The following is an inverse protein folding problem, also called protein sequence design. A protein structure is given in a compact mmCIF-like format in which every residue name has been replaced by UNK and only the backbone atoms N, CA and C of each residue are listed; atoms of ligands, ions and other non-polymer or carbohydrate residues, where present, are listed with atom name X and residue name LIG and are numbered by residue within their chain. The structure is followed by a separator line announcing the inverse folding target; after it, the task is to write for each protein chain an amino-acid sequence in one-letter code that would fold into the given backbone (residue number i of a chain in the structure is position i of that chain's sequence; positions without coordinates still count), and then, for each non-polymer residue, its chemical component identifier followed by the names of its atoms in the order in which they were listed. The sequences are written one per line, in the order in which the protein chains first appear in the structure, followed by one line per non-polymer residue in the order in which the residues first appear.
data_IF_914562355837
#
_entry.id   IF_914562355837
#
_cell.length_a   1.000
_cell.length_b   1.000
_cell.length_c   1.000
_cell.angle_alpha   90.00
_cell.angle_beta   90.00
_cell.angle_gamma   90.00
#
_symmetry.space_group_name_H-M   'P 1'
#
loop_
_entity.id
_entity.type
_entity.pdbx_description
1 polymer ?
#
# COMPACT_ATOMS: atom_id res chain seq x y z
N UNK A 1 -11.32 -3.31 5.22
CA UNK A 1 -10.58 -2.91 6.23
C UNK A 1 -11.34 -3.02 7.52
N UNK A 2 -12.00 -2.10 7.50
CA UNK A 2 -12.79 -2.06 9.11
C UNK A 2 -13.54 -3.14 9.86
N UNK A 3 -14.16 -3.83 9.18
CA UNK A 3 -14.73 -5.15 9.29
C UNK A 3 -13.07 -6.07 9.60
N UNK A 4 -12.28 -6.14 9.22
CA UNK A 4 -11.17 -6.98 9.42
C UNK A 4 -10.70 -7.02 10.46
N UNK A 5 -10.32 -5.09 11.02
CA UNK A 5 -9.76 -4.86 12.43
C UNK A 5 -10.79 -5.22 13.68
N UNK A 6 -12.15 -4.72 13.31
CA UNK A 6 -13.29 -5.67 14.29
C UNK A 6 -13.05 -6.66 14.55
N UNK A 7 -12.87 -7.84 13.54
CA UNK A 7 -13.08 -9.21 13.55
C UNK A 7 -11.80 -9.63 14.36
N UNK A 8 -10.52 -9.17 14.28
CA UNK A 8 -8.93 -9.36 14.36
C UNK A 8 -9.22 -8.97 16.02
N UNK A 9 -9.61 -8.11 16.61
CA UNK A 9 -9.15 -7.07 17.57
C UNK A 9 -11.03 -8.19 19.10
N UNK A 10 -12.40 -8.76 18.11
CA UNK A 10 -13.17 -8.70 18.51
C UNK A 10 -13.37 -10.58 18.54
N UNK A 11 -13.22 -11.15 17.62
CA UNK A 11 -13.26 -13.11 18.04
C UNK A 11 -12.76 -13.85 18.68
N UNK A 12 -11.08 -12.88 19.09
CA UNK A 12 -10.29 -13.61 20.20
C UNK A 12 -10.55 -13.55 21.33
N UNK A 13 -11.52 -12.53 21.60
CA UNK A 13 -11.68 -11.92 22.90
C UNK A 13 -13.17 -12.33 23.10
N UNK A 14 -14.50 -12.91 22.32
CA UNK A 14 -15.69 -13.31 22.20
C UNK A 14 -15.37 -15.16 22.34
N UNK A 15 -14.19 -15.37 21.42
CA UNK A 15 -14.17 -17.15 21.04
C UNK A 15 -12.81 -17.27 21.62
N UNK A 16 -12.45 -17.47 23.03
CA UNK A 16 -10.83 -17.92 23.25
C UNK A 16 -10.53 -19.28 23.12
N UNK A 17 -11.42 -19.85 22.38
CA UNK A 17 -11.14 -21.45 21.65
C UNK A 17 -11.08 -21.83 20.50
N UNK A 18 -10.77 -20.55 19.67
CA UNK A 18 -10.57 -20.54 17.89
C UNK A 18 -9.45 -20.32 17.68
N UNK A 19 -8.75 -21.02 16.90
CA UNK A 19 -7.17 -20.52 16.92
C UNK A 19 -7.65 -19.35 15.39
N UNK A 20 -7.13 -18.00 15.72
CA UNK A 20 -7.03 -17.29 15.15
C UNK A 20 -6.09 -17.22 13.99
N UNK A 21 -6.55 -17.35 12.79
CA UNK A 21 -5.35 -17.64 11.69
C UNK A 21 -4.27 -16.56 11.37
N UNK A 22 -4.12 -15.63 12.60
CA UNK A 22 -3.12 -14.21 12.37
C UNK A 22 -1.81 -14.87 12.40
N UNK A 23 -0.84 -14.14 11.77
CA UNK A 23 0.35 -14.65 11.51
C UNK A 23 0.42 -16.47 11.15
N UNK A 24 -0.10 -16.86 10.46
CA UNK A 24 -0.16 -18.23 9.79
C UNK A 24 0.86 -18.48 8.64
N UNK A 25 1.61 -19.17 8.35
CA UNK A 25 2.11 -19.62 6.60
C UNK A 25 1.20 -19.51 5.87
N UNK A 26 -0.71 -20.29 6.31
CA UNK A 26 -1.14 -20.06 5.63
C UNK A 26 -2.44 -19.03 4.96
N UNK A 27 -2.08 -17.95 5.90
CA UNK A 27 -2.70 -17.02 5.78
C UNK A 27 -1.83 -16.12 4.77
N UNK A 28 -0.95 -16.50 4.74
CA UNK A 28 0.40 -15.50 3.84
C UNK A 28 0.70 -16.04 2.77
N UNK A 29 0.18 -17.51 2.15
CA UNK A 29 -0.22 -17.95 1.28
C UNK A 29 -0.93 -17.12 0.56
N UNK A 30 -1.94 -17.41 0.86
CA UNK A 30 -3.35 -17.32 0.36
C UNK A 30 -3.28 -15.65 -0.12
N UNK A 31 -2.93 -15.06 0.84
CA UNK A 31 -2.90 -13.32 1.02
C UNK A 31 -1.67 -13.42 -0.52
N UNK A 32 -0.56 -13.89 -0.92
CA UNK A 32 0.01 -13.78 -1.84
C UNK A 32 -0.70 -14.44 -3.26
N UNK A 33 -1.43 -15.69 -3.02
CA UNK A 33 -2.28 -15.69 -3.77
C UNK A 33 -3.41 -14.84 -4.69
N UNK A 34 -4.15 -14.36 -3.42
CA UNK A 34 -5.28 -13.07 -4.23
C UNK A 34 -4.28 -12.39 -4.60
N UNK A 35 -3.35 -11.76 -3.82
CA UNK A 35 -2.64 -10.25 -4.48
C UNK A 35 -2.07 -11.01 -5.92
N UNK A 36 -1.53 -11.88 -6.43
CA UNK A 36 -1.19 -11.90 -7.98
C UNK A 36 -2.59 -12.51 -8.71
N UNK A 37 -3.79 -12.78 -8.02
CA UNK A 37 -5.05 -12.92 -9.00
C UNK A 37 -5.45 -11.55 -9.37
N UNK A 38 -5.14 -10.78 -8.17
CA UNK A 38 -5.72 -9.03 -8.74
C UNK A 38 -5.27 -8.37 -9.39
N UNK A 39 -3.60 -8.71 -9.49
CA UNK A 39 -2.52 -8.37 -10.25
C UNK A 39 -2.93 -8.76 -11.83
N UNK A 40 -2.87 -10.39 -11.97
CA UNK A 40 -3.47 -10.99 -13.28
C UNK A 40 -4.81 -10.26 -14.09
N UNK A 41 -5.63 -10.37 -12.75
CA UNK A 41 -6.99 -9.74 -13.46
C UNK A 41 -6.63 -8.18 -14.19
N UNK A 42 -6.03 -7.59 -13.08
CA UNK A 42 -5.74 -6.01 -13.71
C UNK A 42 -4.97 -5.97 -14.74
N UNK A 43 -4.22 -6.80 -15.77
CA UNK A 43 -3.36 -7.11 -16.44
C UNK A 43 -4.13 -7.43 -17.84
N UNK A 44 -5.03 -8.59 -17.67
CA UNK A 44 -5.96 -8.60 -18.78
C UNK A 44 -7.37 -8.12 -19.23
N UNK A 45 -7.52 -7.11 -18.62
CA UNK A 45 -8.46 -5.67 -18.25
C UNK A 45 -7.83 -4.80 -19.26
N UNK A 46 -5.88 -4.76 -19.52
CA UNK A 46 -5.71 -3.89 -20.38
C UNK A 46 -5.52 -4.03 -21.79
N UNK A 47 -6.45 -2.64 -22.36
CA UNK A 47 -6.50 -2.93 -23.65
C UNK A 47 -4.90 -2.08 -24.34
N UNK A 48 -4.26 -3.10 -24.59
CA UNK A 48 -2.83 -2.63 -25.21
C UNK A 48 -2.87 -1.61 -26.32
N UNK A 49 -3.41 -2.28 -27.22
CA UNK A 49 -3.96 -1.68 -28.47
C UNK A 49 -4.48 -0.37 -28.31
N UNK A 50 -5.25 -0.04 -27.56
CA UNK A 50 -6.39 1.67 -27.45
C UNK A 50 -4.98 2.54 -26.80
N UNK A 51 -3.79 1.91 -25.82
CA UNK A 51 -3.16 2.64 -25.18
C UNK A 51 -1.76 3.06 -25.83
N UNK A 52 -1.32 1.91 -27.35
CA UNK A 52 -0.45 2.39 -27.92
C UNK A 52 -0.19 3.96 -28.57
N UNK A 53 -1.07 4.50 -29.16
CA UNK A 53 -1.84 5.94 -29.51
C UNK A 53 -1.46 6.85 -28.48
N UNK A 54 -1.59 6.48 -26.81
CA UNK A 54 -1.35 7.62 -25.67
C UNK A 54 0.16 7.20 -25.01
N UNK A 55 0.74 5.79 -25.78
CA UNK A 55 1.91 5.43 -24.95
C UNK A 55 2.79 6.13 -24.36
N UNK A 56 3.27 6.98 -25.62
CA UNK A 56 3.83 8.03 -25.16
C UNK A 56 3.52 9.21 -24.11
N UNK A 57 2.45 10.06 -23.81
CA UNK A 57 2.01 10.53 -22.97
C UNK A 57 2.25 10.17 -21.20
N UNK A 58 1.56 8.89 -21.60
CA UNK A 58 1.73 7.60 -20.64
C UNK A 58 2.69 7.37 -19.92
N UNK A 59 4.50 7.42 -20.61
CA UNK A 59 5.21 6.85 -20.46
C UNK A 59 5.89 8.35 -19.70
N UNK A 60 5.50 9.27 -20.30
CA UNK A 60 6.52 10.83 -19.83
C UNK A 60 6.07 10.59 -18.64
N UNK A 61 4.30 10.41 -18.07
CA UNK A 61 3.94 10.52 -17.13
C UNK A 61 4.84 9.90 -15.79
N UNK A 62 4.69 8.83 -16.35
CA UNK A 62 4.92 7.29 -15.47
C UNK A 62 6.80 8.07 -15.06
N UNK A 63 7.34 8.62 -15.78
CA UNK A 63 8.44 9.07 -15.77
C UNK A 63 8.39 10.30 -14.71
N UNK A 64 7.68 10.81 -14.88
CA UNK A 64 7.73 12.13 -13.89
C UNK A 64 7.55 12.10 -12.20
N UNK A 65 6.82 10.75 -12.92
CA UNK A 65 5.49 10.75 -11.35
C UNK A 65 6.84 9.45 -10.25
N UNK A 66 7.67 8.58 -11.17
CA UNK A 66 8.45 8.27 -10.37
C UNK A 66 9.79 8.63 -9.91
N UNK A 67 9.87 9.79 -10.95
CA UNK A 67 11.19 10.50 -10.19
C UNK A 67 10.78 11.58 -9.09
N UNK A 68 9.32 12.21 -8.95
CA UNK A 68 8.93 12.94 -8.12
C UNK A 68 8.52 12.12 -6.72
N UNK A 69 8.30 10.82 -6.86
CA UNK A 69 8.22 9.81 -5.83
C UNK A 69 9.33 9.69 -5.52
N UNK A 70 10.24 9.17 -6.26
CA UNK A 70 11.68 8.89 -5.38
C UNK A 70 12.44 10.01 -5.19
N UNK A 71 12.07 11.52 -5.30
CA UNK A 71 12.53 12.56 -4.67
C UNK A 71 12.31 12.39 -3.51
N UNK A 72 10.61 12.76 -3.54
CA UNK A 72 10.19 12.87 -2.08
C UNK A 72 10.21 11.80 -1.34
N UNK A 73 10.57 10.83 -1.58
CA UNK A 73 10.55 9.59 -0.18
C UNK A 73 12.47 9.68 0.21
N UNK A 74 13.00 9.87 -0.66
CA UNK A 74 14.49 10.32 0.16
C UNK A 74 14.63 11.41 0.91
N UNK A 75 14.48 12.82 -0.24
CA UNK A 75 14.57 13.97 0.56
C UNK A 75 13.28 14.38 1.84
N UNK A 76 12.23 14.19 1.45
CA UNK A 76 10.97 14.59 2.70
C UNK A 76 10.88 13.26 3.40
N UNK A 77 10.60 12.05 3.24
CA UNK A 77 10.10 11.12 3.60
C UNK A 77 11.48 10.32 4.89
N UNK A 78 12.43 10.29 4.21
CA UNK A 78 13.65 9.14 4.90
C UNK A 78 14.20 10.17 5.84
N UNK A 79 13.83 11.82 5.99
CA UNK A 79 14.24 13.07 6.63
C UNK A 79 13.47 12.95 7.72
N UNK A 80 12.38 13.36 7.51
CA UNK A 80 11.49 13.16 8.11
C UNK A 80 11.20 12.02 9.38
N UNK A 81 11.38 11.12 8.98
CA UNK A 81 11.33 10.16 10.14
C UNK A 81 12.36 9.65 10.71
N UNK A 82 13.24 9.98 10.94
CA UNK A 82 14.49 10.49 11.51
C UNK A 82 15.60 9.95 10.81
N UNK A 83 15.73 9.41 9.72
CA UNK A 83 16.68 8.54 8.92
C UNK A 83 17.25 7.15 9.48
N UNK A 84 16.41 6.14 10.19
CA UNK A 84 16.41 4.88 10.88
C UNK A 84 16.36 4.14 9.46
N UNK A 85 16.80 2.87 10.01
CA UNK A 85 16.19 1.35 9.31
C UNK A 85 14.45 1.65 8.58
N UNK A 86 13.87 1.83 10.29
CA UNK A 86 12.48 1.76 9.92
C UNK A 86 12.36 2.97 9.10
N UNK A 87 12.81 3.95 8.82
CA UNK A 87 12.75 5.05 7.98
C UNK A 87 12.74 4.69 6.71
N UNK A 88 13.82 3.78 6.18
CA UNK A 88 14.37 3.18 4.94
C UNK A 88 13.31 2.22 4.56
N UNK A 89 12.48 1.54 5.64
CA UNK A 89 10.82 0.61 4.73
C UNK A 89 10.29 1.52 4.57
N UNK A 90 9.91 2.51 5.93
CA UNK A 90 8.60 2.86 5.35
C UNK A 90 9.04 3.90 4.43
N UNK A 91 9.63 4.43 3.59
CA UNK A 91 9.84 4.77 2.36
C UNK A 91 9.90 4.02 1.56
N UNK A 92 10.76 3.09 1.24
CA UNK A 92 10.27 1.97 0.51
C UNK A 92 8.65 1.72 0.53
N UNK A 93 8.19 1.60 1.67
CA UNK A 93 6.68 1.25 1.46
C UNK A 93 6.19 2.83 0.80
N UNK A 94 6.08 3.80 0.98
CA UNK A 94 5.63 4.50 0.75
C UNK A 94 5.75 4.94 -0.97
N UNK A 95 7.19 4.38 -1.38
CA UNK A 95 7.51 4.78 -3.15
C UNK A 95 6.27 3.12 -3.52
N UNK A 96 6.01 2.20 -3.11
CA UNK A 96 5.62 1.45 -3.42
C UNK A 96 4.07 1.47 -3.34
N UNK A 97 3.30 2.57 -2.45
CA UNK A 97 1.72 2.95 -2.22
C UNK A 97 1.39 4.27 -3.32
N UNK A 98 2.54 4.65 -3.81
CA UNK A 98 2.62 5.96 -4.60
C UNK A 98 2.71 5.63 -6.22
N UNK A 99 3.43 4.35 -6.58
CA UNK A 99 3.44 3.94 -7.79
C UNK A 99 1.93 2.97 -8.11
N UNK A 100 1.13 2.45 -7.20
CA UNK A 100 0.66 1.37 -7.40
C UNK A 100 -0.61 1.87 -6.38
N UNK A 101 -0.18 0.41 -5.47
CA UNK A 101 -1.53 0.74 -3.74
C UNK A 101 -1.06 -0.08 -2.89
N UNK A 102 -1.62 -0.26 -1.81
CA UNK A 102 -1.21 -1.35 -0.49
C UNK A 102 -0.71 -2.44 -0.88
N UNK A 103 -1.34 -3.36 -2.01
CA UNK A 103 -0.24 -4.95 -2.16
C UNK A 103 1.04 -3.80 -2.80
N UNK A 104 1.68 -3.38 -3.80
CA UNK A 104 2.89 -3.10 -4.09
C UNK A 104 3.59 -2.38 -2.84
N UNK A 105 3.24 -1.51 -2.04
CA UNK A 105 3.86 -1.27 -0.79
C UNK A 105 4.53 -2.30 -0.20
N UNK A 106 3.52 -3.18 0.29
CA UNK A 106 4.07 -4.98 1.14
C UNK A 106 4.75 -5.62 0.64
N UNK A 107 4.50 -5.56 -0.91
CA UNK A 107 5.81 -6.26 -1.76
C UNK A 107 7.04 -5.55 -1.68
N UNK A 108 6.95 -4.17 -1.43
CA UNK A 108 8.39 -3.62 -1.49
C UNK A 108 9.17 -3.57 -0.29
N UNK A 109 8.45 -3.31 0.70
CA UNK A 109 8.67 -3.34 2.40
C UNK A 109 9.38 -4.99 2.54
N UNK A 110 8.37 -5.84 1.60
CA UNK A 110 8.65 -7.45 2.09
C UNK A 110 10.14 -7.32 1.62
N UNK A 111 10.07 -7.16 0.52
CA UNK A 111 11.31 -7.16 -0.35
C UNK A 111 13.01 -6.68 0.47
N UNK A 112 13.05 -5.61 1.16
CA UNK A 112 13.51 -4.91 1.77
C UNK A 112 13.80 -5.34 3.02
N UNK A 113 12.59 -6.51 3.98
CA UNK A 113 12.99 -7.08 4.95
C UNK A 113 13.46 -8.09 4.69
N UNK A 114 13.27 -9.21 3.76
CA UNK A 114 13.89 -10.28 3.67
C UNK A 114 15.15 -10.04 3.70
N UNK A 115 15.65 -9.05 2.91
CA UNK A 115 17.20 -8.89 2.64
C UNK A 115 17.63 -8.07 4.16
N UNK A 116 17.09 -7.50 4.94
CA UNK A 116 18.07 -6.40 5.77
C UNK A 116 17.33 -7.09 7.43
N UNK A 117 16.30 -7.68 7.46
CA UNK A 117 15.51 -7.62 8.90
C UNK A 117 14.12 -7.70 8.39
N UNK A 118 13.53 -7.96 9.88
CA UNK A 118 12.24 -7.88 10.21
C UNK A 118 11.96 -6.58 10.52
N UNK A 119 10.74 -5.07 10.47
CA UNK A 119 10.59 -4.03 11.31
C UNK A 119 8.68 -3.90 11.30
N UNK A 120 9.00 -4.67 12.28
CA UNK A 120 7.23 -4.62 13.05
C UNK A 120 6.09 -3.08 12.57
N UNK A 121 7.16 -2.57 12.95
CA UNK A 121 6.39 -0.63 13.02
C UNK A 121 6.11 -0.65 12.16
N UNK A 122 7.05 -0.93 11.01
CA UNK A 122 7.19 0.03 9.28
C UNK A 122 5.56 -1.11 8.94
N UNK A 123 5.19 -1.76 9.01
CA UNK A 123 4.11 -2.67 8.64
C UNK A 123 2.81 -2.72 9.23
N UNK A 124 3.38 -2.51 10.71
CA UNK A 124 1.93 -1.63 11.04
C UNK A 124 1.17 0.10 10.38
N UNK A 125 2.03 0.73 10.57
CA UNK A 125 2.13 2.35 10.19
C UNK A 125 1.80 2.37 8.65
N UNK A 126 2.64 1.58 7.52
CA UNK A 126 2.38 1.99 6.36
C UNK A 126 0.45 1.37 5.84
N UNK A 127 -0.03 0.27 5.93
CA UNK A 127 -1.16 0.36 6.13
C UNK A 127 -1.93 0.76 6.89
N UNK A 128 -1.82 1.21 8.00
CA UNK A 128 -2.85 2.13 8.50
C UNK A 128 -2.87 2.98 8.18
N UNK A 129 -1.69 4.10 7.79
CA UNK A 129 -2.02 5.19 7.26
C UNK A 129 -2.50 5.27 5.79
N UNK A 130 -2.04 3.82 4.76
CA UNK A 130 -2.66 4.75 3.20
C UNK A 130 -3.85 3.37 2.96
N UNK A 131 -4.13 2.96 3.92
CA UNK A 131 -5.59 2.25 3.62
C UNK A 131 -6.83 3.00 4.67
N UNK A 132 -6.34 3.47 5.98
CA UNK A 132 -7.33 4.15 6.61
C UNK A 132 -7.56 5.70 6.55
N UNK A 133 -6.26 6.10 6.96
CA UNK A 133 -6.30 7.50 6.80
C UNK A 133 -6.51 8.50 5.54
N UNK A 134 -5.86 7.74 4.32
CA UNK A 134 -6.05 8.53 3.27
C UNK A 134 -7.77 7.93 2.77
N UNK A 135 -8.35 7.25 2.89
CA UNK A 135 -9.71 6.53 2.62
C UNK A 135 -10.50 7.97 2.97
N UNK A 136 -10.00 8.77 4.54
CA UNK A 136 -11.05 9.74 5.20
C UNK A 136 -10.65 11.04 4.62
N UNK A 137 -9.42 10.98 4.75
CA UNK A 137 -8.75 12.27 3.98
C UNK A 137 -9.37 12.68 2.67
N UNK A 138 -9.75 11.66 1.88
CA UNK A 138 -10.37 11.63 0.70
C UNK A 138 -11.66 11.48 0.33
N UNK A 139 -12.14 10.97 1.41
CA UNK A 139 -13.74 11.63 1.51
C UNK A 139 -14.05 12.86 1.74
N UNK A 140 -13.21 13.45 3.11
CA UNK A 140 -13.43 14.79 3.41
C UNK A 140 -12.98 15.92 2.31
N UNK A 141 -12.26 15.46 1.56
CA UNK A 141 -11.65 16.83 0.54
C UNK A 141 -12.89 16.42 -0.83
N UNK A 142 -13.12 15.49 -0.88
CA UNK A 142 -14.57 15.13 -1.84
C UNK A 142 -15.48 15.92 -1.15
N UNK A 143 -15.87 15.95 -0.33
CA UNK A 143 -17.02 16.58 0.54
C UNK A 143 -16.66 18.00 0.36
N UNK A 144 -15.67 18.38 0.46
CA UNK A 144 -15.51 19.95 0.58
C UNK A 144 -15.27 20.11 -0.98
N UNK A 145 -15.14 19.47 -1.51
CA UNK A 145 -14.92 19.88 -3.10
C UNK A 145 -16.23 19.53 -3.83
N UNK A 146 -17.29 19.23 -3.22
CA UNK A 146 -18.58 19.54 -3.81
C UNK A 146 -19.51 20.60 -3.25
N UNK A 147 -19.44 20.76 -2.17
CA UNK A 147 -19.68 21.49 -1.22
C UNK A 147 -19.10 23.36 -1.91
N UNK A 148 -18.00 23.35 -2.55
CA UNK A 148 -17.56 24.39 -2.89
C UNK A 148 -18.04 24.64 -4.41
N UNK A 149 -18.21 23.29 -5.46
CA UNK A 149 -18.54 23.37 -6.50
C UNK A 149 -20.31 23.96 -6.58
N UNK A 150 -21.25 23.36 -5.56
CA UNK A 150 -22.53 23.50 -5.82
C UNK A 150 -22.84 24.97 -5.05
#
# INVERSE_FOLDING_TARGET
LFGGIILTNTVPLIWKKLPWPSGTPTLALISDFCLGLFLAMSLMSLQLWTLIDLALPILLLLGAQVIMVLGFSIFVIFRALGKNYDAAIMASGYAGLALGATPTAIANMTTVTKKYGPSPQAFIVVPLIGAFFIDISNAFIIQIFLGWLS
#
